data_IF_007681672318
#
_entry.id   IF_007681672318
#
_cell.length_a   1.000
_cell.length_b   1.000
_cell.length_c   1.000
_cell.angle_alpha   90.00
_cell.angle_beta   90.00
_cell.angle_gamma   90.00
#
_symmetry.space_group_name_H-M   'P 1'
#
loop_
_entity.id
_entity.type
_entity.pdbx_description
1 polymer ?
#
# COMPACT_ATOMS: atom_id res chain seq x y z
N UNK A 1 -14.47 -8.29 38.27
CA UNK A 1 -14.13 -7.28 37.26
C UNK A 1 -12.50 -7.10 38.09
N UNK A 2 -11.51 -7.52 37.52
CA UNK A 2 -10.27 -7.19 37.33
C UNK A 2 -9.79 -6.14 36.79
N UNK A 3 -9.05 -4.39 37.53
CA UNK A 3 -8.97 -3.66 36.65
C UNK A 3 -7.60 -3.92 35.87
N UNK A 4 -7.89 -3.48 34.31
CA UNK A 4 -6.32 -3.74 33.38
C UNK A 4 -5.65 -2.84 34.29
N UNK A 5 -3.85 -3.94 33.94
CA UNK A 5 -3.05 -2.78 34.42
C UNK A 5 -2.36 -1.76 33.20
N UNK A 6 -2.20 -0.73 33.59
CA UNK A 6 -1.65 0.23 32.96
C UNK A 6 -0.60 -0.13 31.74
N UNK A 7 0.22 -1.32 32.05
CA UNK A 7 0.78 -2.23 31.10
C UNK A 7 -0.23 -2.38 29.86
N UNK A 8 -1.50 -3.04 30.10
CA UNK A 8 -2.46 -3.62 29.03
C UNK A 8 -2.96 -2.42 28.71
N UNK A 9 -3.39 -1.34 28.92
CA UNK A 9 -3.57 -0.20 28.30
C UNK A 9 -2.91 0.09 27.19
N UNK A 10 -1.10 0.59 28.03
CA UNK A 10 -0.29 1.15 26.86
C UNK A 10 -0.21 0.35 25.72
N UNK A 11 -0.06 -1.67 25.85
CA UNK A 11 0.09 -2.38 24.65
C UNK A 11 -1.36 -1.98 23.66
N UNK A 12 -2.27 -1.59 24.07
CA UNK A 12 -3.57 -1.54 23.57
C UNK A 12 -3.69 -0.17 22.58
N UNK A 13 -2.88 0.69 23.28
CA UNK A 13 -2.65 1.96 22.82
C UNK A 13 -1.53 1.83 21.54
N UNK A 14 -0.55 1.37 22.09
CA UNK A 14 0.72 1.22 20.74
C UNK A 14 0.14 0.19 19.88
N UNK A 15 -0.93 -0.47 20.44
CA UNK A 15 -1.06 -1.67 18.96
C UNK A 15 -2.08 -0.73 17.86
N UNK A 16 -3.35 -0.02 18.88
CA UNK A 16 -3.66 1.04 17.90
C UNK A 16 -3.47 1.69 17.27
N UNK A 17 -1.82 2.27 17.85
CA UNK A 17 -1.11 3.61 17.07
C UNK A 17 -0.42 2.49 15.95
N UNK A 18 0.43 1.36 15.84
CA UNK A 18 0.83 0.69 14.81
C UNK A 18 -0.05 0.35 13.32
N UNK A 19 -1.44 0.35 13.91
CA UNK A 19 -2.69 0.32 12.86
C UNK A 19 -2.85 1.48 12.23
N UNK A 20 -2.78 2.29 12.78
CA UNK A 20 -2.90 3.77 11.92
C UNK A 20 -2.46 4.13 10.45
N UNK A 21 -1.33 3.14 9.99
CA UNK A 21 -0.43 3.28 9.21
C UNK A 21 -0.70 1.85 8.27
N UNK A 22 -1.70 0.77 8.11
CA UNK A 22 -1.88 -0.34 7.92
C UNK A 22 -3.54 -0.20 7.23
N UNK A 23 -4.10 -0.75 5.79
CA UNK A 23 -4.89 -0.86 5.30
C UNK A 23 -4.86 -2.56 5.21
N UNK A 24 -6.21 -2.58 4.22
CA UNK A 24 -6.45 -4.04 3.82
C UNK A 24 -6.88 -4.02 2.16
N UNK A 25 -6.18 -4.40 1.27
CA UNK A 25 -6.47 -4.70 0.00
C UNK A 25 -7.77 -5.67 -0.07
N UNK A 26 -8.08 -5.57 -1.25
CA UNK A 26 -9.29 -6.51 -1.83
C UNK A 26 -9.60 -7.78 -1.19
N UNK A 27 -8.39 -8.10 -1.20
CA UNK A 27 -8.43 -9.59 -0.51
C UNK A 27 -8.03 -10.08 0.44
N UNK A 28 -8.06 -8.84 1.46
CA UNK A 28 -7.53 -8.89 3.01
C UNK A 28 -6.40 -8.67 3.65
N UNK A 29 -5.48 -8.54 2.57
CA UNK A 29 -3.62 -8.34 2.60
C UNK A 29 -3.37 -7.01 3.30
N UNK A 30 -2.81 -7.30 4.20
CA UNK A 30 -1.82 -6.00 4.90
C UNK A 30 -0.93 -5.15 3.99
N UNK A 31 -1.50 -3.92 4.12
CA UNK A 31 -0.49 -2.56 3.38
C UNK A 31 -0.47 -1.58 4.08
N UNK A 32 0.78 -1.28 4.17
CA UNK A 32 1.54 -0.17 5.10
C UNK A 32 1.66 0.94 4.00
N UNK A 33 0.41 1.72 4.38
CA UNK A 33 -0.63 2.86 3.73
C UNK A 33 -1.41 3.85 5.24
N UNK A 34 -1.08 4.80 5.33
CA UNK A 34 -2.88 5.65 5.84
C UNK A 34 -3.87 6.00 4.82
N UNK A 35 -3.04 6.17 3.51
CA UNK A 35 -4.14 6.53 2.11
C UNK A 35 -5.30 5.45 1.78
N UNK A 36 -6.54 5.97 1.92
CA UNK A 36 -7.35 5.19 1.59
C UNK A 36 -7.61 5.04 -0.22
N UNK A 37 -7.19 6.54 -0.53
CA UNK A 37 -6.68 6.47 -2.56
C UNK A 37 -5.57 5.53 -2.92
N UNK A 38 -4.97 5.63 -1.61
CA UNK A 38 -4.04 4.71 -2.36
C UNK A 38 -4.72 3.11 -2.52
N UNK A 39 -5.33 2.46 -1.76
CA UNK A 39 -5.91 1.41 -1.66
C UNK A 39 -6.94 1.28 -2.63
N UNK A 40 -7.47 2.42 -2.88
CA UNK A 40 -8.29 2.39 -3.97
C UNK A 40 -8.17 2.08 -4.94
N UNK A 41 -6.90 2.81 -5.10
CA UNK A 41 -6.09 2.60 -6.49
C UNK A 41 -5.59 0.83 -7.09
N UNK A 42 -5.25 0.75 -6.03
CA UNK A 42 -4.45 -0.65 -5.83
C UNK A 42 -5.93 -1.62 -6.06
N UNK A 43 -6.86 -1.56 -5.30
CA UNK A 43 -8.35 -2.22 -5.97
C UNK A 43 -8.71 -2.04 -6.77
N UNK A 44 -8.83 -0.99 -7.37
CA UNK A 44 -9.38 -0.21 -9.05
C UNK A 44 -7.97 -1.40 -10.09
N UNK A 45 -7.15 -1.30 -9.56
CA UNK A 45 -6.16 -1.91 -10.63
C UNK A 45 -6.37 -3.15 -10.77
N UNK A 46 -6.61 -4.46 -9.68
CA UNK A 46 -6.77 -5.54 -9.46
C UNK A 46 -8.46 -5.64 -10.53
N UNK A 47 -9.17 -4.78 -10.34
CA UNK A 47 -10.56 -5.06 -11.04
C UNK A 47 -10.07 -5.37 -12.58
N UNK A 48 -9.75 -3.72 -12.65
CA UNK A 48 -9.37 -3.51 -14.71
C UNK A 48 -8.23 -4.94 -14.42
N UNK A 49 -7.15 -5.34 -14.13
CA UNK A 49 -6.35 -6.31 -14.56
C UNK A 49 -7.44 -8.12 -14.52
N UNK A 50 -8.21 -8.36 -13.35
CA UNK A 50 -9.11 -9.70 -13.66
C UNK A 50 -10.23 -9.28 -14.52
N UNK A 51 -10.74 -8.08 -14.75
CA UNK A 51 -11.70 -8.01 -15.63
C UNK A 51 -11.28 -7.42 -17.20
N UNK A 52 -9.78 -7.82 -17.71
CA UNK A 52 -9.31 -7.43 -18.88
C UNK A 52 -10.01 -5.74 -18.93
N UNK A 53 -10.25 -5.11 -18.24
CA UNK A 53 -10.46 -3.41 -18.62
C UNK A 53 -9.07 -2.66 -19.09
N UNK A 54 -9.20 -1.81 -19.61
CA UNK A 54 -8.58 -0.26 -20.19
C UNK A 54 -7.84 0.25 -19.54
N UNK A 55 -8.22 0.38 -18.39
CA UNK A 55 -7.62 1.88 -17.44
C UNK A 55 -7.02 1.57 -16.34
N UNK A 56 -6.01 0.30 -16.62
CA UNK A 56 -4.92 -0.79 -15.64
C UNK A 56 -3.29 0.44 -15.05
N UNK A 57 -4.26 1.82 -15.96
CA UNK A 57 -3.06 2.80 -15.35
C UNK A 57 -3.70 3.82 -14.33
N UNK A 58 -4.81 3.13 -13.82
CA UNK A 58 -5.23 3.40 -12.35
C UNK A 58 -3.86 3.40 -11.24
N UNK A 59 -3.42 2.40 -11.65
CA UNK A 59 -2.23 2.23 -10.79
C UNK A 59 -1.22 3.03 -10.18
N UNK A 60 -1.23 3.66 -11.07
CA UNK A 60 -0.12 5.13 -11.16
C UNK A 60 -1.04 6.09 -9.93
N UNK A 61 -1.70 6.27 -9.96
CA UNK A 61 -2.81 6.79 -8.76
C UNK A 61 -2.00 6.45 -7.18
N UNK A 62 -1.39 4.96 -7.12
CA UNK A 62 -1.43 5.05 -5.83
C UNK A 62 -0.09 4.80 -5.24
N UNK A 63 0.78 5.40 -6.29
CA UNK A 63 1.98 6.16 -5.31
C UNK A 63 2.07 7.70 -5.30
N UNK A 64 1.16 8.71 -6.51
CA UNK A 64 0.50 9.84 -6.45
C UNK A 64 -0.31 9.93 -4.46
N UNK A 65 -0.98 9.04 -4.63
CA UNK A 65 -1.54 9.10 -3.45
C UNK A 65 -0.39 8.89 -2.15
N UNK A 66 0.08 8.12 -1.91
CA UNK A 66 1.12 7.60 -0.78
C UNK A 66 2.90 7.38 -1.67
N UNK A 67 3.83 7.97 -1.68
CA UNK A 67 4.43 7.60 -2.45
C UNK A 67 5.53 6.62 -1.71
N UNK A 68 5.29 6.39 0.01
CA UNK A 68 5.95 5.03 0.58
C UNK A 68 5.22 4.16 0.30
N UNK A 69 4.29 3.92 -0.44
CA UNK A 69 3.53 2.43 -0.46
C UNK A 69 4.38 1.67 -1.31
N UNK A 70 4.59 0.90 -0.64
CA UNK A 70 5.54 -0.16 -1.39
C UNK A 70 4.92 -1.30 -2.24
N UNK A 71 3.77 -1.46 -1.84
CA UNK A 71 2.85 -2.50 -3.21
C UNK A 71 2.68 -1.40 -4.09
N UNK A 72 2.20 0.00 -3.76
CA UNK A 72 1.74 0.87 -4.87
C UNK A 72 2.32 0.92 -5.74
N UNK A 73 3.88 1.13 -5.56
CA UNK A 73 5.29 1.69 -6.32
C UNK A 73 5.33 0.30 -6.90
N UNK A 74 5.34 -1.20 -6.21
CA UNK A 74 5.56 -2.04 -7.68
C UNK A 74 5.17 -2.67 -8.27
N UNK A 75 3.58 -2.45 -8.58
CA UNK A 75 2.65 -2.44 -8.80
C UNK A 75 2.33 -1.33 -10.26
N UNK A 76 2.81 -0.15 -10.00
CA UNK A 76 3.11 1.07 -10.96
C UNK A 76 4.28 0.77 -11.51
N UNK A 77 5.23 0.27 -11.45
CA UNK A 77 6.96 -0.09 -11.97
C UNK A 77 6.21 -1.47 -12.56
N UNK A 78 5.58 -2.45 -12.41
CA UNK A 78 5.16 -3.52 -13.28
C UNK A 78 4.08 -2.91 -14.26
N UNK A 79 3.42 -2.24 -14.23
CA UNK A 79 2.62 -1.82 -14.86
C UNK A 79 3.54 -0.94 -16.40
N UNK A 80 4.87 -0.15 -15.95
CA UNK A 80 5.25 0.59 -16.74
C UNK A 80 6.34 -0.29 -17.73
N UNK A 81 6.91 -1.27 -17.20
CA UNK A 81 8.25 -2.34 -17.34
C UNK A 81 8.11 -2.15 -18.56
N UNK A 82 7.36 -2.26 -19.92
CA UNK A 82 7.68 -2.46 -21.13
C UNK A 82 7.22 -1.38 -21.78
N UNK A 83 6.85 -0.10 -21.15
CA UNK A 83 6.32 1.36 -22.16
C UNK A 83 7.17 2.64 -21.48
N UNK A 84 7.83 2.35 -20.43
CA UNK A 84 8.72 3.31 -19.59
C UNK A 84 9.85 2.58 -18.57
N UNK A 85 10.78 2.36 -19.13
CA UNK A 85 11.32 1.56 -18.26
C UNK A 85 12.48 2.57 -17.07
N UNK A 86 12.63 3.76 -17.54
CA UNK A 86 13.15 5.15 -16.33
C UNK A 86 12.29 4.84 -15.37
N UNK A 87 10.57 5.17 -15.55
CA UNK A 87 9.75 5.61 -14.63
C UNK A 87 9.72 4.41 -13.69
N UNK A 88 9.56 3.26 -14.60
CA UNK A 88 9.28 1.78 -13.77
C UNK A 88 10.77 1.48 -12.68
N UNK A 89 11.93 1.93 -13.31
CA UNK A 89 12.88 1.75 -12.54
C UNK A 89 12.81 3.03 -11.56
N UNK A 90 11.82 3.88 -11.13
CA UNK A 90 11.92 5.08 -10.32
C UNK A 90 11.13 4.37 -9.10
N UNK A 91 10.42 4.15 -10.02
CA UNK A 91 8.92 3.41 -8.83
C UNK A 91 10.03 2.40 -8.20
N UNK A 92 10.20 1.82 -8.30
CA UNK A 92 11.63 0.11 -8.12
C UNK A 92 12.26 0.89 -6.88
N UNK A 93 12.85 1.78 -7.40
CA UNK A 93 13.78 2.50 -6.13
C UNK A 93 13.10 2.92 -4.92
N UNK A 94 11.92 3.70 -5.34
CA UNK A 94 11.01 4.22 -4.36
C UNK A 94 10.66 2.71 -3.36
N UNK A 95 10.07 1.86 -3.40
CA UNK A 95 9.51 0.40 -3.66
C UNK A 95 10.58 0.00 -2.61
N UNK A 96 11.95 -0.27 -2.77
CA UNK A 96 13.20 -0.40 -2.44
C UNK A 96 13.55 0.67 -1.34
N UNK A 97 13.86 1.81 -1.36
CA UNK A 97 13.89 2.24 0.05
C UNK A 97 13.57 2.30 1.21
N UNK A 98 11.66 2.24 0.77
CA UNK A 98 10.98 2.08 1.70
C UNK A 98 10.64 0.34 1.85
N UNK A 99 11.49 -0.49 2.10
CA UNK A 99 10.62 -2.45 1.90
C UNK A 99 10.92 -2.51 3.54
N UNK A 100 11.80 -2.40 4.06
CA UNK A 100 12.40 -2.41 5.33
C UNK A 100 10.80 -1.71 6.42
N UNK A 101 10.17 -0.87 5.97
CA UNK A 101 8.87 -0.03 7.00
C UNK A 101 7.81 -0.80 6.50
N UNK A 102 7.46 -1.54 5.16
CA UNK A 102 6.61 -2.30 4.87
C UNK A 102 6.00 -3.79 5.59
N UNK A 103 6.65 -3.87 6.79
CA UNK A 103 5.94 -4.76 7.51
C UNK A 103 5.59 -4.19 9.07
#
# INVERSE_FOLDING_TARGET
MLPRTEEQEQEAINMGEKDKGVKLDKWGYQVKTSSDKCISAINGFYDQVLSYGRKRSIILEAPDHDERCVLGNILAAQFLSSTDSSKASFFLQAAKSHYNEAT
#
